data_IF_841467070804
#
_entry.id   IF_841467070804
#
_cell.length_a   1.000
_cell.length_b   1.000
_cell.length_c   1.000
_cell.angle_alpha   90.00
_cell.angle_beta   90.00
_cell.angle_gamma   90.00
#
_symmetry.space_group_name_H-M   'P 1'
#
loop_
_entity.id
_entity.type
_entity.pdbx_description
1 polymer ?
#
# COMPACT_ATOMS: atom_id res chain seq x y z
N UNK A 1 5.20 16.01 -17.96
CA UNK A 1 5.05 15.31 -16.77
C UNK A 1 4.27 16.42 -16.13
N UNK A 2 2.75 16.83 -16.30
CA UNK A 2 2.35 17.32 -14.83
C UNK A 2 1.44 16.42 -14.05
N UNK A 3 2.43 16.38 -13.04
CA UNK A 3 2.31 15.92 -11.34
C UNK A 3 2.67 16.11 -10.73
N UNK A 4 2.08 17.74 -10.25
CA UNK A 4 1.94 18.66 -8.92
C UNK A 4 0.81 18.78 -8.52
N UNK A 5 0.59 17.20 -7.39
CA UNK A 5 0.00 17.13 -6.31
C UNK A 5 0.48 15.68 -6.18
N UNK A 6 1.37 15.21 -4.86
CA UNK A 6 1.62 13.84 -4.71
C UNK A 6 0.41 12.87 -5.03
N UNK A 7 0.85 12.25 -6.05
CA UNK A 7 -0.59 11.41 -6.75
C UNK A 7 -0.68 10.39 -5.55
N UNK A 8 -2.02 10.53 -5.46
CA UNK A 8 -2.88 8.96 -4.08
C UNK A 8 -2.60 7.93 -4.56
N UNK A 9 -2.17 7.04 -6.11
CA UNK A 9 -1.46 6.42 -6.63
C UNK A 9 0.30 6.14 -5.62
N UNK A 10 1.27 7.05 -5.68
CA UNK A 10 2.37 7.12 -4.85
C UNK A 10 2.50 6.77 -3.81
N UNK A 11 1.14 7.58 -3.19
CA UNK A 11 1.03 7.38 -1.50
C UNK A 11 0.62 6.73 -1.05
N UNK A 12 -0.15 5.07 -1.62
CA UNK A 12 -0.71 3.88 -1.82
C UNK A 12 0.64 2.97 -2.26
N UNK A 13 1.35 3.37 -3.28
CA UNK A 13 2.52 2.33 -3.32
C UNK A 13 3.71 2.44 -2.01
N UNK A 14 3.64 3.58 -1.69
CA UNK A 14 4.50 3.79 -0.48
C UNK A 14 3.80 3.07 1.14
N UNK A 15 2.36 3.08 1.09
CA UNK A 15 1.68 2.77 2.02
C UNK A 15 2.25 1.05 2.06
N UNK A 16 2.02 0.55 0.61
CA UNK A 16 2.02 -1.13 0.73
C UNK A 16 3.18 -1.32 0.78
N UNK A 17 4.36 -0.49 0.45
CA UNK A 17 5.44 -1.11 0.59
C UNK A 17 6.23 -0.89 2.51
N UNK A 18 5.86 -0.19 2.73
CA UNK A 18 5.67 0.04 4.51
C UNK A 18 4.66 -1.21 5.10
N UNK A 19 4.27 -1.42 4.83
CA UNK A 19 3.18 -2.83 5.36
C UNK A 19 3.45 -4.21 4.61
N UNK A 20 4.37 -4.53 3.31
CA UNK A 20 4.64 -5.45 3.05
C UNK A 20 6.45 -5.40 3.94
N UNK A 21 7.22 -4.02 4.42
CA UNK A 21 8.27 -4.16 5.55
C UNK A 21 8.45 -4.81 6.48
N UNK A 22 6.65 -4.90 6.91
CA UNK A 22 6.42 -4.39 8.33
C UNK A 22 6.47 -6.35 8.84
N UNK A 23 5.35 -6.83 7.71
CA UNK A 23 4.97 -7.84 7.38
C UNK A 23 6.43 -9.09 7.27
N UNK A 24 7.00 -8.83 6.03
CA UNK A 24 8.19 -9.48 5.92
C UNK A 24 9.01 -9.56 7.04
N UNK A 25 9.04 -8.05 8.25
CA UNK A 25 9.96 -8.44 9.09
C UNK A 25 9.00 -9.37 10.52
N UNK A 26 7.90 -9.29 10.54
CA UNK A 26 7.04 -10.60 11.28
C UNK A 26 7.47 -11.62 10.69
N UNK A 27 7.73 -12.13 9.35
CA UNK A 27 7.64 -13.64 9.15
C UNK A 27 8.72 -14.11 8.91
N UNK A 28 10.09 -12.83 8.86
CA UNK A 28 11.49 -13.23 8.57
C UNK A 28 11.89 -13.45 9.89
N UNK A 29 11.83 -12.94 10.90
CA UNK A 29 12.55 -12.40 12.38
C UNK A 29 11.22 -12.87 13.66
N UNK A 30 10.53 -12.06 13.50
CA UNK A 30 9.50 -12.19 14.74
C UNK A 30 9.22 -13.54 15.16
N UNK A 31 8.08 -14.53 13.87
CA UNK A 31 7.82 -15.83 14.11
C UNK A 31 8.73 -16.80 14.39
N UNK A 32 9.52 -17.01 13.65
CA UNK A 32 11.15 -17.88 13.97
C UNK A 32 11.45 -17.72 15.23
N UNK A 33 11.59 -16.38 15.40
CA UNK A 33 11.95 -16.17 17.42
C UNK A 33 10.88 -16.83 17.66
N UNK A 34 9.49 -16.84 17.94
CA UNK A 34 8.48 -16.97 18.69
C UNK A 34 8.56 -18.48 18.90
N UNK A 35 9.13 -19.54 17.48
CA UNK A 35 9.05 -20.72 17.48
C UNK A 35 10.17 -21.39 18.43
N UNK A 36 11.42 -20.92 17.87
CA UNK A 36 12.50 -21.29 19.05
C UNK A 36 12.12 -21.05 20.70
N UNK A 37 11.59 -19.99 20.96
CA UNK A 37 10.92 -19.92 22.06
C UNK A 37 10.10 -21.15 22.92
N UNK A 38 8.96 -21.71 22.08
CA UNK A 38 8.01 -22.29 22.04
C UNK A 38 8.72 -23.86 22.25
N UNK A 39 9.71 -24.13 21.46
CA UNK A 39 10.82 -25.03 21.16
C UNK A 39 11.91 -25.29 22.64
N UNK A 40 12.59 -24.11 22.67
CA UNK A 40 13.28 -24.00 24.28
C UNK A 40 12.88 -24.48 25.47
N UNK A 41 11.47 -23.96 25.46
CA UNK A 41 10.34 -24.00 26.55
C UNK A 41 9.83 -25.48 26.69
N UNK A 42 9.85 -26.41 25.20
CA UNK A 42 9.36 -27.34 25.47
C UNK A 42 10.01 -28.32 25.93
N UNK A 43 11.65 -28.26 25.55
CA UNK A 43 12.73 -28.72 25.31
C UNK A 43 13.26 -28.86 27.69
N UNK A 44 12.88 -27.44 28.26
CA UNK A 44 13.34 -27.14 29.26
C UNK A 44 12.38 -28.33 29.73
N UNK A 45 10.96 -28.09 29.63
CA UNK A 45 9.53 -28.86 30.06
C UNK A 45 9.95 -30.66 30.08
N UNK A 46 10.44 -31.08 29.16
CA UNK A 46 10.60 -32.26 28.70
C UNK A 46 11.91 -32.80 29.76
N UNK A 47 13.13 -31.82 29.98
CA UNK A 47 14.04 -32.07 30.39
C UNK A 47 13.51 -32.13 32.11
N UNK A 48 13.01 -31.27 32.57
CA UNK A 48 12.59 -31.44 34.29
C UNK A 48 11.77 -32.28 34.27
N UNK A 49 10.86 -32.92 33.20
CA UNK A 49 9.85 -34.28 33.77
C UNK A 49 10.74 -35.34 33.66
N UNK A 50 11.69 -35.36 32.98
CA UNK A 50 12.55 -36.26 33.19
C UNK A 50 13.62 -37.07 34.35
N UNK A 51 13.84 -35.86 34.77
CA UNK A 51 14.85 -35.56 36.27
C UNK A 51 13.84 -36.90 37.41
N UNK A 52 14.78 -37.63 37.77
CA UNK A 52 14.95 -38.46 39.43
C UNK A 52 15.09 -37.15 40.32
N UNK A 53 14.74 -37.57 41.43
CA UNK A 53 15.23 -36.30 42.47
C UNK A 53 16.59 -36.27 42.81
N UNK A 54 17.39 -37.02 42.83
CA UNK A 54 18.82 -37.20 42.46
C UNK A 54 19.13 -36.22 41.85
N UNK A 55 19.53 -36.43 40.33
CA UNK A 55 19.51 -35.65 38.97
C UNK A 55 19.08 -34.23 39.67
N UNK A 56 17.90 -34.02 39.82
CA UNK A 56 17.06 -32.33 40.30
C UNK A 56 17.89 -31.43 41.25
N UNK A 57 18.82 -32.33 42.20
CA UNK A 57 19.63 -31.65 43.42
C UNK A 57 21.04 -31.47 42.56
N UNK A 58 21.36 -32.28 41.52
CA UNK A 58 22.76 -31.63 40.82
C UNK A 58 22.55 -30.55 40.24
N UNK A 59 21.52 -30.83 38.98
CA UNK A 59 21.64 -29.67 38.63
C UNK A 59 20.23 -28.75 38.61
N UNK A 60 20.14 -28.18 40.00
CA UNK A 60 18.83 -27.18 40.38
C UNK A 60 19.31 -25.55 39.52
N UNK A 61 21.35 -25.62 39.83
CA UNK A 61 21.41 -24.35 39.57
C UNK A 61 21.05 -24.14 37.64
N UNK A 62 21.24 -25.01 37.06
CA UNK A 62 21.03 -25.07 35.61
C UNK A 62 19.56 -24.65 35.28
N UNK A 63 18.98 -25.66 35.92
CA UNK A 63 17.39 -25.77 35.59
C UNK A 63 17.17 -24.14 36.07
N UNK A 64 17.40 -23.31 36.99
CA UNK A 64 17.19 -22.13 37.35
C UNK A 64 17.50 -21.28 36.25
N UNK A 65 18.89 -21.76 36.23
CA UNK A 65 19.66 -20.66 34.86
C UNK A 65 18.65 -20.85 33.28
N UNK A 66 18.51 -21.75 33.27
CA UNK A 66 17.67 -21.90 31.70
C UNK A 66 16.15 -21.90 31.77
N UNK A 67 15.31 -22.19 33.08
CA UNK A 67 14.05 -21.20 33.52
C UNK A 67 14.21 -19.32 33.17
N UNK A 68 15.53 -19.39 33.86
CA UNK A 68 15.69 -17.16 33.87
C UNK A 68 15.94 -17.05 31.82
N UNK A 69 16.51 -17.64 31.60
CA UNK A 69 16.68 -17.77 30.16
C UNK A 69 15.19 -17.72 29.30
N UNK A 70 14.88 -18.71 29.42
CA UNK A 70 13.13 -18.74 28.77
C UNK A 70 12.19 -17.73 29.36
N UNK A 71 12.58 -16.90 30.14
CA UNK A 71 11.57 -15.67 30.54
C UNK A 71 12.17 -14.70 30.23
N UNK A 72 13.54 -14.61 29.91
CA UNK A 72 14.12 -13.34 29.11
C UNK A 72 13.69 -13.53 27.88
N UNK A 73 13.71 -14.66 27.54
CA UNK A 73 13.70 -14.62 25.56
C UNK A 73 11.81 -14.45 25.07
N UNK A 74 11.06 -14.97 26.17
CA UNK A 74 9.73 -14.79 26.11
C UNK A 74 9.37 -13.62 26.44
N UNK A 75 9.91 -12.74 27.38
CA UNK A 75 9.81 -11.36 27.68
C UNK A 75 10.56 -10.74 26.18
N UNK A 76 11.19 -10.83 25.74
CA UNK A 76 11.83 -10.26 24.45
C UNK A 76 10.82 -10.60 23.36
N UNK A 77 10.49 -11.35 23.24
CA UNK A 77 9.65 -11.92 22.05
C UNK A 77 8.62 -11.10 22.06
N UNK A 78 7.87 -10.79 23.45
CA UNK A 78 6.53 -10.27 23.41
C UNK A 78 6.48 -8.88 23.08
N UNK A 79 7.65 -8.36 23.82
CA UNK A 79 8.50 -6.84 22.85
C UNK A 79 8.26 -6.70 21.93
N UNK A 80 9.08 -7.32 20.61
CA UNK A 80 8.91 -7.51 19.66
C UNK A 80 7.26 -7.55 18.66
N UNK A 81 6.46 -8.53 19.52
CA UNK A 81 5.29 -8.73 18.39
C UNK A 81 4.69 -7.67 19.05
N UNK A 82 4.66 -6.88 20.20
CA UNK A 82 4.06 -5.25 21.02
C UNK A 82 4.46 -4.35 19.86
N UNK A 83 5.37 -4.09 19.48
CA UNK A 83 6.13 -3.21 18.51
C UNK A 83 5.48 -3.53 17.37
N UNK A 84 5.44 -4.25 16.45
CA UNK A 84 5.22 -4.76 15.23
C UNK A 84 3.82 -4.39 15.61
N UNK A 85 2.90 -5.01 15.96
CA UNK A 85 1.56 -4.98 15.98
C UNK A 85 1.17 -3.06 16.25
N UNK A 86 2.06 -2.57 17.05
CA UNK A 86 2.25 -0.83 17.25
C UNK A 86 1.90 0.04 15.81
N UNK A 87 3.04 -0.49 15.45
CA UNK A 87 3.73 -0.40 13.61
C UNK A 87 2.25 -0.24 12.84
N UNK A 88 1.52 -1.96 12.89
CA UNK A 88 0.49 -1.87 11.99
C UNK A 88 -0.84 -1.11 12.31
N UNK A 89 -0.91 -0.91 13.84
CA UNK A 89 -1.87 0.25 14.11
C UNK A 89 -1.94 1.61 13.71
N UNK A 90 -0.43 2.05 13.58
CA UNK A 90 -0.12 3.23 13.36
C UNK A 90 -0.78 3.48 11.85
N UNK A 91 0.07 2.23 11.20
CA UNK A 91 -0.55 2.66 9.58
C UNK A 91 -1.92 2.40 9.00
N UNK A 92 -2.98 1.72 10.13
CA UNK A 92 -4.27 1.97 9.94
C UNK A 92 -4.96 3.61 9.60
N UNK A 93 -4.70 4.23 10.30
CA UNK A 93 -5.30 5.62 10.10
C UNK A 93 -4.77 5.59 8.51
N UNK A 94 -3.31 5.82 8.20
CA UNK A 94 -2.58 6.14 6.90
C UNK A 94 -3.47 5.29 5.42
N UNK A 95 -3.72 3.67 5.88
CA UNK A 95 -4.58 3.78 5.15
C UNK A 95 -6.22 3.71 4.89
N UNK A 96 -6.65 4.48 5.72
CA UNK A 96 -7.95 4.79 5.36
C UNK A 96 -7.77 6.44 4.73
N UNK A 97 -7.01 7.28 5.16
CA UNK A 97 -6.56 8.37 4.65
C UNK A 97 -6.20 8.54 2.90
N UNK A 98 -5.35 7.28 3.01
CA UNK A 98 -5.10 6.92 1.38
C UNK A 98 -5.96 6.50 0.22
N UNK A 99 -6.84 5.70 1.06
CA UNK A 99 -8.24 5.36 0.13
C UNK A 99 -9.17 6.09 0.07
N UNK A 100 -9.28 7.34 0.82
CA UNK A 100 -10.59 8.75 0.85
C UNK A 100 -9.51 9.43 -0.14
N UNK A 101 -7.99 9.30 -0.46
CA UNK A 101 -7.51 10.21 -1.17
C UNK A 101 -7.76 9.45 -3.24
N UNK A 102 -7.86 8.13 -2.69
CA UNK A 102 -7.55 7.13 -4.36
C UNK A 102 -9.43 7.19 -4.85
N UNK A 103 -10.41 7.32 -4.04
CA UNK A 103 -11.57 7.33 -3.98
C UNK A 103 -12.12 8.69 -4.54
N UNK A 104 -11.45 9.60 -4.21
CA UNK A 104 -11.90 11.19 -4.90
C UNK A 104 -10.98 11.56 -5.75
N UNK A 105 -9.95 10.79 -6.19
CA UNK A 105 -8.86 11.35 -7.27
C UNK A 105 -9.47 10.84 -8.28
N UNK A 106 -10.14 9.30 -8.21
CA UNK A 106 -10.61 8.13 -9.04
C UNK A 106 -12.00 8.97 -9.70
N UNK A 107 -12.57 9.55 -9.18
CA UNK A 107 -13.48 10.73 -9.19
C UNK A 107 -13.62 11.94 -9.84
N UNK A 108 -12.48 12.52 -9.55
CA UNK A 108 -12.15 13.92 -9.79
C UNK A 108 -11.17 13.26 -11.52
N UNK A 109 -10.61 12.87 -11.54
CA UNK A 109 -9.98 11.71 -13.12
C UNK A 109 -11.04 11.51 -14.35
N UNK A 110 -12.23 10.93 -13.34
CA UNK A 110 -13.34 10.61 -14.68
C UNK A 110 -14.37 11.65 -14.88
N UNK A 111 -14.21 12.69 -14.07
CA UNK A 111 -14.89 13.77 -14.18
C UNK A 111 -14.18 14.78 -15.15
N UNK A 112 -13.04 14.86 -15.10
CA UNK A 112 -12.04 15.49 -16.05
C UNK A 112 -11.93 14.70 -17.64
N UNK A 113 -11.80 12.95 -17.51
CA UNK A 113 -11.71 12.76 -18.69
C UNK A 113 -13.01 13.26 -19.66
N UNK A 114 -14.72 13.10 -18.93
CA UNK A 114 -15.75 12.93 -19.70
C UNK A 114 -15.46 14.60 -20.37
N UNK A 115 -15.36 15.85 -19.56
CA UNK A 115 -14.92 17.23 -20.02
C UNK A 115 -14.50 17.66 -20.95
N UNK A 116 -12.78 16.89 -21.09
CA UNK A 116 -12.25 16.73 -22.25
C UNK A 116 -12.33 15.86 -23.30
N UNK A 117 -13.20 15.34 -23.14
CA UNK A 117 -14.09 14.55 -24.31
C UNK A 117 -15.07 15.27 -24.83
N UNK A 118 -15.69 16.11 -24.09
CA UNK A 118 -16.90 16.31 -24.27
C UNK A 118 -16.02 17.84 -25.18
N UNK A 119 -14.86 18.72 -24.71
CA UNK A 119 -14.17 19.80 -25.55
C UNK A 119 -13.60 19.30 -27.07
N UNK A 120 -13.44 18.50 -26.98
CA UNK A 120 -12.42 17.32 -27.84
C UNK A 120 -13.60 17.71 -28.91
N UNK A 121 -15.01 16.93 -28.94
CA UNK A 121 -15.94 16.74 -29.94
C UNK A 121 -16.57 18.38 -29.91
N UNK A 122 -16.85 18.88 -28.97
CA UNK A 122 -17.04 20.01 -30.08
C UNK A 122 -16.30 21.25 -30.55
N UNK A 123 -14.74 20.97 -30.28
CA UNK A 123 -13.84 21.59 -31.00
C UNK A 123 -13.87 21.14 -32.61
N UNK A 124 -13.83 19.53 -32.34
CA UNK A 124 -13.74 18.82 -33.58
C UNK A 124 -15.00 18.86 -34.27
N UNK A 125 -16.11 19.21 -33.82
CA UNK A 125 -17.29 19.48 -34.90
C UNK A 125 -17.13 21.75 -35.51
N UNK A 126 -16.65 21.93 -34.34
CA UNK A 126 -16.35 23.84 -34.78
C UNK A 126 -15.61 23.36 -35.93
N UNK A 127 -14.51 22.68 -35.61
CA UNK A 127 -13.06 23.29 -36.84
C UNK A 127 -14.04 22.26 -38.34
N UNK A 128 -15.13 21.06 -38.49
CA UNK A 128 -15.68 20.74 -39.18
C UNK A 128 -16.94 22.34 -39.94
N UNK A 129 -17.40 23.10 -39.23
CA UNK A 129 -18.39 23.39 -39.54
C UNK A 129 -17.33 24.63 -39.96
N UNK A 130 -16.54 24.95 -39.06
CA UNK A 130 -16.01 26.23 -39.96
C UNK A 130 -14.77 26.41 -40.94
N UNK A 131 -14.63 24.92 -41.17
CA UNK A 131 -14.09 24.43 -42.66
C UNK A 131 -14.70 24.75 -43.97
N UNK A 132 -15.85 25.11 -44.06
CA UNK A 132 -17.09 25.29 -44.94
C UNK A 132 -16.81 26.91 -44.99
N UNK A 133 -16.09 27.63 -44.13
CA UNK A 133 -16.29 29.41 -44.32
C UNK A 133 -15.54 30.11 -44.74
N UNK A 134 -15.27 30.09 -46.24
CA UNK A 134 -14.08 30.83 -46.89
C UNK A 134 -13.22 31.41 -46.47
N UNK A 135 -11.58 31.94 -45.61
CA UNK A 135 -11.21 32.81 -45.34
C UNK A 135 -11.21 32.11 -44.40
N UNK A 136 -11.99 31.68 -43.30
CA UNK A 136 -11.59 31.84 -41.85
C UNK A 136 -11.34 30.23 -41.71
N UNK A 137 -11.25 29.25 -42.50
CA UNK A 137 -11.11 28.25 -42.34
C UNK A 137 -9.63 27.63 -42.54
N UNK A 138 -8.81 28.37 -43.76
CA UNK A 138 -7.60 28.29 -43.49
C UNK A 138 -6.54 28.33 -41.76
N UNK A 139 -7.29 29.45 -41.18
CA UNK A 139 -6.87 29.55 -39.31
C UNK A 139 -7.96 29.14 -38.49
N UNK A 140 -8.89 29.13 -38.46
CA UNK A 140 -9.88 28.64 -37.26
C UNK A 140 -9.56 27.14 -37.20
N UNK A 141 -9.79 26.38 -38.73
CA UNK A 141 -10.23 24.79 -38.54
C UNK A 141 -8.86 24.39 -38.07
N UNK A 142 -7.92 24.05 -38.79
CA UNK A 142 -6.58 23.47 -38.22
C UNK A 142 -6.18 23.40 -36.50
N UNK A 143 -6.53 25.15 -36.19
CA UNK A 143 -5.96 25.12 -34.82
C UNK A 143 -7.20 24.59 -33.92
N UNK A 144 -8.45 24.55 -34.08
CA UNK A 144 -9.41 23.74 -33.06
C UNK A 144 -9.12 22.23 -33.23
N UNK A 145 -9.04 21.76 -34.65
CA UNK A 145 -8.52 20.24 -34.80
C UNK A 145 -7.62 19.57 -33.94
N UNK A 146 -6.34 20.72 -33.96
CA UNK A 146 -5.16 20.23 -33.06
C UNK A 146 -5.57 20.19 -31.88
N UNK A 147 -6.35 21.42 -31.09
CA UNK A 147 -6.74 21.24 -29.77
C UNK A 147 -7.37 20.55 -29.58
N UNK A 148 -8.48 20.15 -30.47
CA UNK A 148 -9.53 19.37 -30.14
C UNK A 148 -8.89 17.39 -29.36
N UNK A 149 -7.47 17.37 -30.57
CA UNK A 149 -7.21 16.42 -30.28
C UNK A 149 -6.40 16.25 -29.44
N UNK A 150 -5.31 17.47 -28.72
CA UNK A 150 -4.84 17.41 -27.35
C UNK A 150 -5.81 17.04 -26.29
N UNK A 151 -7.03 17.73 -26.07
CA UNK A 151 -8.03 17.25 -25.73
C UNK A 151 -8.19 15.90 -25.29
N UNK A 152 -8.29 15.24 -26.11
CA UNK A 152 -8.67 13.97 -26.39
C UNK A 152 -7.39 12.96 -25.74
N UNK A 153 -6.39 13.33 -26.17
CA UNK A 153 -5.29 12.53 -25.69
C UNK A 153 -5.27 12.68 -24.39
N UNK A 154 -5.78 14.15 -23.25
CA UNK A 154 -5.43 14.53 -22.36
C UNK A 154 -6.89 13.55 -21.58
N UNK A 155 -7.44 13.61 -21.73
CA UNK A 155 -9.03 12.49 -21.93
C UNK A 155 -8.63 11.12 -21.40
N UNK A 156 -8.06 10.63 -22.47
CA UNK A 156 -7.45 9.03 -22.32
C UNK A 156 -6.22 8.53 -21.19
N UNK A 157 -5.52 10.12 -21.57
CA UNK A 157 -4.63 9.70 -20.02
C UNK A 157 -5.22 10.04 -18.44
N UNK A 158 -6.37 10.70 -18.31
CA UNK A 158 -7.22 10.98 -17.28
C UNK A 158 -7.97 9.76 -16.82
N UNK A 159 -8.78 8.70 -18.06
CA UNK A 159 -9.23 7.89 -17.20
C UNK A 159 -8.14 6.27 -17.14
N UNK A 160 -7.39 6.72 -17.89
CA UNK A 160 -6.16 5.62 -17.05
C UNK A 160 -5.59 5.78 -15.70
N UNK A 161 -5.38 7.29 -15.21
CA UNK A 161 -5.17 7.39 -13.77
C UNK A 161 -6.52 7.59 -12.99
N UNK A 162 -7.81 7.53 -13.54
CA UNK A 162 -9.20 6.75 -12.98
C UNK A 162 -8.65 5.75 -12.64
N UNK A 163 -8.57 4.93 -13.65
CA UNK A 163 -8.41 3.03 -13.55
C UNK A 163 -7.71 2.83 -13.03
N UNK A 164 -6.26 3.41 -12.42
CA UNK A 164 -5.63 3.51 -11.46
C UNK A 164 -5.90 3.31 -10.32
N UNK A 165 -6.17 4.28 -10.04
CA UNK A 165 -6.94 4.97 -8.68
C UNK A 165 -8.11 3.51 -8.28
N UNK A 166 -8.86 4.10 -9.28
CA UNK A 166 -9.76 2.17 -8.28
C UNK A 166 -9.54 1.55 -8.07
N UNK A 167 -8.32 0.44 -9.43
CA UNK A 167 -7.41 -0.64 -8.97
C UNK A 167 -6.64 -0.44 -7.65
N UNK A 168 -6.60 0.37 -7.12
CA UNK A 168 -5.58 0.72 -6.15
C UNK A 168 -6.80 0.47 -4.69
N UNK A 169 -7.71 1.62 -4.51
CA UNK A 169 -8.68 0.95 -4.10
C UNK A 169 -9.19 -0.03 -3.70
N UNK A 170 -9.45 -0.86 -4.69
CA UNK A 170 -9.83 -2.19 -4.76
C UNK A 170 -8.91 -3.15 -3.41
N UNK A 171 -7.93 -2.71 -4.24
CA UNK A 171 -6.37 -3.36 -3.03
C UNK A 171 -6.63 -3.14 -1.88
N UNK A 172 -6.63 -1.95 -1.53
CA UNK A 172 -7.01 -1.52 -0.28
C UNK A 172 -7.89 -2.29 0.52
N UNK A 173 -9.40 -2.39 0.14
CA UNK A 173 -10.21 -3.05 0.75
C UNK A 173 -10.03 -4.56 0.72
N UNK A 174 -9.68 -5.47 -0.60
CA UNK A 174 -9.76 -6.95 0.25
C UNK A 174 -8.76 -7.36 0.93
#
# INVERSE_FOLDING_TARGET
CYVTEASSVQEFVHLRRKITNHATVYYRVILPTANAVVENIQDFVETYTALSYDDFKECIEDLANGAHRNRDMVSYTKLLHQEILANFKSEQNSVNIVLKKLEKDAVWYNARAKQLKDSSNAKTSWAIGLSLIPGVNFIASPILWYRGKEDLVEAIASEEESKLAVAATHIIRD
#
